data_IF_162782955730
#
_entry.id   IF_162782955730
#
_cell.length_a   1.000
_cell.length_b   1.000
_cell.length_c   1.000
_cell.angle_alpha   90.00
_cell.angle_beta   90.00
_cell.angle_gamma   90.00
#
_symmetry.space_group_name_H-M   'P 1'
#
loop_
_entity.id
_entity.type
_entity.pdbx_description
1 polymer ?
#
# COMPACT_ATOMS: atom_id res chain seq x y z
N UNK A 1 38.12 -40.30 42.93
CA UNK A 1 37.63 -39.95 43.38
C UNK A 1 37.11 -38.78 43.08
N UNK A 2 36.93 -38.16 42.09
CA UNK A 2 35.57 -37.91 41.14
C UNK A 2 35.10 -36.46 41.65
N UNK A 3 35.42 -35.42 41.36
CA UNK A 3 34.97 -34.12 41.33
C UNK A 3 33.48 -33.83 41.00
N UNK A 4 32.79 -34.11 41.45
CA UNK A 4 30.69 -33.68 40.51
C UNK A 4 30.54 -32.48 40.59
N UNK A 5 30.66 -31.97 39.61
CA UNK A 5 29.80 -30.74 38.98
C UNK A 5 28.64 -30.77 38.96
N UNK A 6 27.60 -30.34 39.91
CA UNK A 6 26.27 -30.11 39.78
C UNK A 6 26.10 -28.85 39.49
N UNK A 7 25.47 -29.42 37.90
CA UNK A 7 24.51 -28.30 37.22
C UNK A 7 23.48 -27.79 37.50
N UNK A 8 23.15 -26.47 37.07
CA UNK A 8 21.79 -25.76 37.11
C UNK A 8 20.85 -26.11 36.86
N UNK A 9 19.95 -26.43 37.08
CA UNK A 9 18.88 -27.30 35.39
C UNK A 9 17.93 -26.08 34.99
N UNK A 10 18.03 -26.39 33.66
CA UNK A 10 17.91 -25.46 31.94
C UNK A 10 16.29 -24.41 32.80
N UNK A 11 16.61 -23.29 32.61
CA UNK A 11 15.50 -22.47 32.75
C UNK A 11 14.64 -22.59 31.19
N UNK A 12 13.59 -23.33 31.71
CA UNK A 12 12.31 -23.73 30.67
C UNK A 12 11.62 -22.20 30.35
N UNK A 13 11.94 -21.89 28.99
CA UNK A 13 11.50 -21.06 28.48
C UNK A 13 9.80 -20.86 28.12
N UNK A 14 9.43 -20.40 29.44
CA UNK A 14 7.64 -20.20 28.65
C UNK A 14 7.91 -20.07 27.39
N UNK A 15 7.00 -19.99 26.61
CA UNK A 15 5.90 -19.39 25.35
C UNK A 15 5.51 -18.26 25.62
N UNK A 16 5.66 -17.28 25.09
CA UNK A 16 4.61 -15.86 25.10
C UNK A 16 3.43 -16.31 24.91
N UNK A 17 2.27 -15.59 25.44
CA UNK A 17 0.88 -16.00 24.92
C UNK A 17 1.12 -15.20 23.31
N UNK A 18 0.00 -16.15 22.27
CA UNK A 18 0.35 -14.93 21.27
C UNK A 18 -0.78 -14.29 21.26
N UNK A 19 0.09 -12.82 20.90
CA UNK A 19 -0.80 -11.56 20.99
C UNK A 19 -2.45 -11.75 19.77
N UNK A 20 -3.21 -11.75 20.77
CA UNK A 20 -4.43 -12.07 19.42
C UNK A 20 -4.48 -10.48 19.11
N UNK A 21 -4.64 -11.16 17.57
CA UNK A 21 -4.59 -10.05 16.74
C UNK A 21 -6.00 -9.41 16.70
N UNK A 22 -5.87 -7.97 16.57
CA UNK A 22 -7.13 -7.39 16.94
C UNK A 22 -7.65 -7.32 15.51
N UNK A 23 -9.42 -7.53 16.26
CA UNK A 23 -10.61 -8.00 15.27
C UNK A 23 -10.35 -7.24 13.52
N UNK A 24 -10.19 -8.20 12.73
CA UNK A 24 -10.25 -7.97 11.22
C UNK A 24 -10.73 -6.70 10.92
N UNK A 25 -10.55 -5.43 10.39
CA UNK A 25 -11.22 -4.38 9.95
C UNK A 25 -12.59 -5.03 8.24
N UNK A 26 -13.73 -4.86 9.60
CA UNK A 26 -14.74 -5.35 8.32
C UNK A 26 -15.07 -3.80 8.09
N UNK A 27 -14.04 -3.32 7.43
CA UNK A 27 -14.63 -2.31 6.48
C UNK A 27 -15.97 -2.10 5.63
N UNK A 28 -16.56 -1.22 5.47
CA UNK A 28 -18.02 -1.47 4.61
C UNK A 28 -17.82 -2.14 3.69
N UNK A 29 -18.21 -3.23 3.13
CA UNK A 29 -18.51 -4.72 2.33
C UNK A 29 -20.00 -3.91 1.64
N UNK A 30 -19.74 -2.49 1.06
CA UNK A 30 -21.32 -2.77 0.79
C UNK A 30 -20.59 -2.64 -0.96
N UNK A 31 -20.75 -3.67 -1.75
CA UNK A 31 -20.94 -3.42 -3.09
C UNK A 31 -21.22 -2.49 -3.45
N UNK A 32 -20.96 -0.92 -3.58
CA UNK A 32 -21.86 -0.44 -4.88
C UNK A 32 -22.05 -0.59 -5.65
N UNK A 33 -24.25 -0.45 -6.03
CA UNK A 33 -24.54 -1.15 -7.47
C UNK A 33 -23.65 -0.17 -8.29
N UNK A 34 -23.27 -0.91 -9.46
CA UNK A 34 -22.89 0.58 -10.83
C UNK A 34 -24.08 1.61 -10.98
N UNK A 35 -25.28 1.94 -10.57
CA UNK A 35 -26.12 3.01 -10.48
C UNK A 35 -25.72 3.51 -9.63
N UNK A 36 -25.45 3.10 -8.04
CA UNK A 36 -24.79 4.06 -7.17
C UNK A 36 -23.42 4.73 -7.42
N UNK A 37 -22.75 4.03 -8.10
CA UNK A 37 -21.34 4.32 -7.99
C UNK A 37 -21.46 5.68 -9.68
N UNK A 38 -22.29 5.43 -10.45
CA UNK A 38 -22.43 6.54 -11.52
C UNK A 38 -23.32 7.31 -10.80
N UNK A 39 -24.07 7.52 -9.92
CA UNK A 39 -24.78 9.01 -9.56
C UNK A 39 -23.93 9.62 -8.57
N UNK A 40 -22.66 8.43 -7.55
CA UNK A 40 -22.12 9.32 -6.76
C UNK A 40 -20.92 10.16 -8.22
N UNK A 41 -20.77 9.37 -8.86
CA UNK A 41 -19.37 10.06 -9.89
C UNK A 41 -19.89 11.44 -10.26
N UNK A 42 -20.98 11.23 -10.80
CA UNK A 42 -21.78 12.72 -11.41
C UNK A 42 -21.56 14.12 -10.65
N UNK A 43 -21.83 13.86 -9.13
CA UNK A 43 -22.03 14.41 -8.35
C UNK A 43 -20.84 15.86 -8.31
N UNK A 44 -19.59 14.49 -8.71
CA UNK A 44 -18.19 15.52 -8.56
C UNK A 44 -17.94 15.99 -9.86
N UNK A 45 -18.82 15.98 -10.67
CA UNK A 45 -18.71 17.45 -11.74
C UNK A 45 -19.20 18.25 -11.79
N UNK A 46 -20.15 18.68 -10.77
CA UNK A 46 -20.12 19.86 -10.45
C UNK A 46 -18.94 20.82 -10.02
N UNK A 47 -18.16 19.69 -9.80
CA UNK A 47 -16.77 20.64 -9.00
C UNK A 47 -15.75 21.03 -9.89
N UNK A 48 -15.84 20.41 -11.04
CA UNK A 48 -14.85 21.03 -12.54
C UNK A 48 -15.00 22.27 -12.69
N UNK A 49 -13.90 23.17 -12.86
CA UNK A 49 -14.40 24.45 -13.58
C UNK A 49 -14.91 24.47 -15.01
N UNK A 50 -15.05 25.55 -15.33
CA UNK A 50 -15.68 25.57 -16.73
C UNK A 50 -14.84 26.36 -17.40
N UNK A 51 -13.88 25.01 -18.03
CA UNK A 51 -12.49 25.75 -19.07
C UNK A 51 -12.73 24.55 -19.88
N UNK A 52 -12.02 25.37 -21.24
CA UNK A 52 -11.35 24.11 -22.22
C UNK A 52 -11.19 23.08 -21.64
N UNK A 53 -9.90 23.18 -20.89
CA UNK A 53 -8.89 22.24 -20.33
C UNK A 53 -10.11 21.16 -19.35
N UNK A 54 -10.32 21.70 -18.55
CA UNK A 54 -11.52 20.68 -17.67
C UNK A 54 -12.68 20.28 -18.76
N UNK A 55 -13.20 21.05 -19.58
CA UNK A 55 -14.11 19.94 -20.65
C UNK A 55 -13.38 18.73 -21.15
N UNK A 56 -12.24 19.14 -21.31
CA UNK A 56 -11.65 18.28 -21.91
C UNK A 56 -11.10 16.96 -21.30
N UNK A 57 -10.81 16.99 -20.04
CA UNK A 57 -10.72 16.37 -18.57
C UNK A 57 -11.51 15.75 -18.03
N UNK A 58 -12.89 16.32 -18.21
CA UNK A 58 -14.16 15.00 -18.30
C UNK A 58 -14.55 14.61 -19.21
N UNK A 59 -14.33 14.95 -20.73
CA UNK A 59 -14.48 13.87 -21.78
C UNK A 59 -13.87 12.60 -21.78
N UNK A 60 -12.16 12.79 -21.64
CA UNK A 60 -11.60 11.47 -21.67
C UNK A 60 -12.09 10.85 -20.03
N UNK A 61 -12.49 11.24 -18.84
CA UNK A 61 -13.13 10.41 -17.65
C UNK A 61 -14.33 9.61 -18.16
N UNK A 62 -15.11 10.46 -19.16
CA UNK A 62 -16.60 9.46 -19.64
C UNK A 62 -16.03 8.48 -20.93
N UNK A 63 -15.12 9.09 -21.63
CA UNK A 63 -14.72 7.93 -22.87
C UNK A 63 -13.76 6.77 -22.28
N UNK A 64 -13.21 7.08 -21.58
CA UNK A 64 -11.59 6.39 -21.68
C UNK A 64 -11.83 5.94 -20.42
N UNK A 65 -12.85 6.39 -19.32
CA UNK A 65 -12.39 5.81 -17.75
C UNK A 65 -11.08 6.60 -16.98
N UNK A 66 -10.33 7.60 -17.91
CA UNK A 66 -9.15 7.69 -17.24
C UNK A 66 -8.67 9.17 -17.48
N UNK A 67 -7.92 9.81 -17.15
CA UNK A 67 -7.59 11.50 -18.04
C UNK A 67 -6.19 11.63 -17.39
N UNK A 68 -5.07 11.78 -18.47
CA UNK A 68 -3.68 11.78 -18.17
C UNK A 68 -3.11 13.40 -18.01
N UNK A 69 -3.39 14.34 -16.88
CA UNK A 69 -2.56 15.60 -16.83
C UNK A 69 -1.49 15.36 -16.47
N UNK A 70 -0.77 16.23 -17.67
CA UNK A 70 0.59 16.47 -17.98
C UNK A 70 1.24 17.43 -17.42
N UNK A 71 2.56 17.87 -16.87
CA UNK A 71 3.23 18.58 -16.33
C UNK A 71 2.48 19.49 -14.92
N UNK A 72 1.68 18.72 -14.11
CA UNK A 72 0.88 19.02 -12.55
C UNK A 72 2.19 19.01 -12.18
N UNK A 73 3.41 18.01 -11.87
CA UNK A 73 4.69 18.88 -11.30
C UNK A 73 5.74 18.62 -12.23
N UNK A 74 7.01 20.06 -12.16
CA UNK A 74 7.72 19.90 -12.41
C UNK A 74 9.11 18.75 -12.21
N UNK A 75 9.95 18.48 -13.09
CA UNK A 75 11.06 17.58 -12.76
C UNK A 75 11.47 17.69 -11.47
N UNK A 76 11.68 19.00 -11.06
CA UNK A 76 12.52 18.74 -9.82
C UNK A 76 11.42 18.63 -8.53
N UNK A 77 10.46 18.42 -8.26
CA UNK A 77 9.26 18.22 -7.95
C UNK A 77 8.75 16.71 -7.60
N UNK A 78 8.78 16.08 -9.02
CA UNK A 78 8.62 14.99 -9.44
C UNK A 78 9.63 13.87 -8.86
N UNK A 79 10.83 14.37 -9.01
CA UNK A 79 11.91 13.83 -8.03
C UNK A 79 12.12 14.16 -6.77
N UNK A 80 11.83 15.26 -6.18
CA UNK A 80 11.34 15.38 -4.86
C UNK A 80 10.29 14.40 -4.10
N UNK A 81 9.58 14.25 -4.61
CA UNK A 81 8.58 13.38 -3.88
C UNK A 81 8.50 11.95 -4.44
N UNK A 82 9.16 11.45 -5.43
CA UNK A 82 9.93 9.99 -5.38
C UNK A 82 11.07 10.01 -4.48
N UNK A 83 11.33 10.49 -4.20
CA UNK A 83 12.63 10.61 -2.90
C UNK A 83 11.86 10.32 -1.64
N UNK A 84 10.62 11.10 -1.06
CA UNK A 84 10.05 10.93 -0.29
C UNK A 84 9.14 10.01 -0.32
N UNK A 85 8.67 9.24 -0.90
CA UNK A 85 7.75 7.66 -1.49
C UNK A 85 8.79 6.86 -1.02
N UNK A 86 10.19 6.93 -1.28
CA UNK A 86 11.45 6.22 -0.76
C UNK A 86 11.43 6.06 0.85
N UNK A 87 11.77 7.21 1.04
CA UNK A 87 11.82 7.48 2.51
C UNK A 87 10.92 6.84 3.32
N UNK A 88 9.79 6.90 3.08
CA UNK A 88 8.44 6.40 3.41
C UNK A 88 8.61 4.84 3.86
N UNK A 89 8.59 3.97 2.52
CA UNK A 89 8.86 2.66 1.92
C UNK A 89 10.12 2.47 2.76
N UNK A 90 11.20 2.87 2.88
CA UNK A 90 12.31 2.23 3.98
C UNK A 90 11.91 2.49 5.28
N UNK A 91 11.36 3.40 5.75
CA UNK A 91 10.95 3.53 7.46
C UNK A 91 9.86 2.37 7.69
N UNK A 92 9.25 2.07 6.73
CA UNK A 92 7.98 0.86 7.14
C UNK A 92 8.68 -0.34 7.41
N UNK A 93 9.09 -0.76 6.15
CA UNK A 93 10.00 -1.76 5.53
C UNK A 93 11.44 -1.49 5.35
N UNK A 94 12.30 -2.20 6.71
CA UNK A 94 13.45 -1.64 6.74
C UNK A 94 14.44 -2.20 6.03
N UNK A 95 13.71 -3.44 5.97
CA UNK A 95 14.50 -4.90 5.28
C UNK A 95 14.39 -5.09 3.21
N UNK A 96 13.50 -3.42 3.00
CA UNK A 96 13.40 -3.05 1.36
C UNK A 96 14.62 -1.75 1.68
N UNK A 97 15.49 -2.07 0.24
CA UNK A 97 16.50 -1.04 -0.34
C UNK A 97 16.29 -0.22 -1.48
N UNK A 98 15.93 1.00 -1.85
CA UNK A 98 15.88 0.87 -2.97
C UNK A 98 16.90 1.23 -3.93
N UNK A 99 17.89 0.90 -3.67
CA UNK A 99 19.44 0.61 -4.68
C UNK A 99 19.31 -1.15 -4.31
N UNK A 100 18.91 -1.78 -4.04
CA UNK A 100 18.90 -3.35 -4.22
C UNK A 100 17.52 -3.60 -4.56
N UNK A 101 16.91 -4.05 -5.74
CA UNK A 101 15.96 -4.17 -6.40
C UNK A 101 15.51 -5.77 -5.99
N UNK A 102 16.55 -6.49 -5.70
CA UNK A 102 16.49 -7.83 -4.83
C UNK A 102 15.84 -8.55 -3.38
N UNK A 103 15.55 -6.81 -2.92
CA UNK A 103 14.76 -6.84 -1.51
C UNK A 103 13.93 -6.20 -1.53
N UNK A 104 13.24 -6.07 -2.87
CA UNK A 104 12.06 -5.56 -3.23
C UNK A 104 10.88 -6.73 -3.39
N UNK A 105 11.08 -7.50 -3.84
CA UNK A 105 10.30 -8.87 -3.58
C UNK A 105 10.69 -10.37 -2.78
N UNK A 106 10.05 -10.56 -1.80
CA UNK A 106 10.27 -11.73 -1.23
C UNK A 106 11.10 -13.13 -1.82
N UNK A 107 12.30 -13.17 -1.36
CA UNK A 107 12.71 -14.48 -1.70
C UNK A 107 12.02 -15.60 -1.82
N UNK A 108 11.69 -16.22 -3.09
CA UNK A 108 11.12 -17.07 -2.92
C UNK A 108 9.81 -17.29 -3.61
N UNK A 109 9.87 -18.21 -5.01
CA UNK A 109 8.92 -19.07 -5.24
C UNK A 109 7.52 -18.97 -4.79
N UNK A 110 6.31 -18.32 -4.04
CA UNK A 110 5.66 -18.90 -3.40
C UNK A 110 4.77 -17.56 -2.30
N UNK A 111 5.03 -16.38 -2.17
CA UNK A 111 4.42 -15.06 -1.97
C UNK A 111 2.92 -15.44 -3.19
N UNK A 112 2.20 -15.91 -2.68
CA UNK A 112 0.74 -16.10 -3.05
C UNK A 112 0.49 -14.24 -3.22
N UNK A 113 0.39 -13.87 -4.69
CA UNK A 113 -0.22 -12.64 -5.30
C UNK A 113 -1.52 -12.51 -4.43
N UNK A 114 -1.68 -11.12 -3.49
CA UNK A 114 -2.82 -10.96 -2.10
C UNK A 114 -3.64 -10.33 -3.46
N UNK A 115 -3.76 -10.11 -4.45
CA UNK A 115 -4.08 -9.87 -5.30
C UNK A 115 -5.45 -10.99 -6.43
N UNK A 116 -6.36 -10.59 -5.91
CA UNK A 116 -7.42 -11.77 -6.79
C UNK A 116 -6.94 -11.41 -8.33
N UNK A 117 -6.98 -12.70 -8.60
CA UNK A 117 -6.74 -13.61 -10.51
C UNK A 117 -7.94 -13.63 -10.52
#
# INVERSE_FOLDING_TARGET
SHIGLQGRPGSAIRPAPARAMPKAWQGPSQRATPAETEAARDRLLAFFADTDFARGVVDSLQSDGYAVLRGVLSRDEADREFDRMWDFVERVSPTVRRQEPATWWPEGAGAVDPWPH
#
